data_IF_087347532007
#
_entry.id   IF_087347532007
#
_cell.length_a   1.000
_cell.length_b   1.000
_cell.length_c   1.000
_cell.angle_alpha   90.00
_cell.angle_beta   90.00
_cell.angle_gamma   90.00
#
_symmetry.space_group_name_H-M   'P 1'
#
loop_
_entity.id
_entity.type
_entity.pdbx_description
1 polymer ?
#
# COMPACT_ATOMS: atom_id res chain seq x y z
N UNK A 1 -3.31 -8.40 -0.94
CA UNK A 1 -4.42 -8.65 -0.79
C UNK A 1 -4.15 -8.21 1.01
N UNK A 2 -5.34 -6.89 1.54
CA UNK A 2 -5.25 -6.72 2.81
C UNK A 2 -6.59 -7.38 3.08
N UNK A 3 -6.59 -8.11 4.28
CA UNK A 3 -7.57 -8.73 5.22
C UNK A 3 -7.46 -7.98 6.31
N UNK A 4 -8.63 -7.03 6.14
CA UNK A 4 -8.93 -6.30 7.42
C UNK A 4 -9.97 -6.92 8.42
N UNK A 5 -10.55 -6.66 9.59
CA UNK A 5 -11.60 -7.03 10.11
C UNK A 5 -13.06 -7.05 9.40
N UNK A 6 -13.04 -5.82 8.37
CA UNK A 6 -14.17 -5.69 7.83
C UNK A 6 -13.98 -6.80 6.46
N UNK A 7 -13.06 -6.74 6.08
CA UNK A 7 -13.16 -7.87 5.02
C UNK A 7 -13.47 -9.34 4.98
N UNK A 8 -12.93 -9.56 6.46
CA UNK A 8 -13.18 -10.83 7.56
C UNK A 8 -14.17 -11.42 7.20
N UNK A 9 -15.35 -10.17 7.89
CA UNK A 9 -17.14 -10.43 8.29
C UNK A 9 -17.47 -10.38 6.81
N UNK A 10 -17.53 -9.37 5.98
CA UNK A 10 -17.71 -9.19 4.94
C UNK A 10 -18.11 -10.82 4.11
N UNK A 11 -16.20 -11.13 4.03
CA UNK A 11 -16.11 -12.52 3.12
C UNK A 11 -16.55 -13.64 3.91
N UNK A 12 -16.18 -13.82 4.89
CA UNK A 12 -16.24 -14.97 5.23
C UNK A 12 -17.38 -15.12 6.31
N UNK A 13 -17.69 -14.53 7.32
CA UNK A 13 -18.75 -14.40 7.76
C UNK A 13 -20.26 -14.22 7.07
N UNK A 14 -20.39 -13.09 6.86
CA UNK A 14 -21.55 -12.94 5.98
C UNK A 14 -22.17 -13.56 5.01
N UNK A 15 -20.90 -14.19 3.99
CA UNK A 15 -20.86 -14.97 2.97
C UNK A 15 -21.00 -16.49 3.24
N UNK A 16 -19.60 -16.65 3.84
CA UNK A 16 -19.85 -18.08 3.97
C UNK A 16 -20.83 -18.79 5.42
N UNK A 17 -20.89 -17.92 6.49
CA UNK A 17 -21.76 -18.53 7.33
C UNK A 17 -20.50 -19.39 8.40
N UNK A 18 -19.17 -18.52 8.53
CA UNK A 18 -18.27 -18.89 9.13
C UNK A 18 -17.93 -18.26 10.50
N UNK A 19 -17.63 -18.37 11.46
CA UNK A 19 -16.76 -17.61 12.46
C UNK A 19 -15.54 -18.17 13.06
N UNK A 20 -14.67 -17.56 13.22
CA UNK A 20 -13.09 -17.99 13.58
C UNK A 20 -12.92 -17.95 15.58
N UNK A 21 -13.11 -18.89 16.02
CA UNK A 21 -13.57 -19.29 17.63
C UNK A 21 -12.20 -19.55 18.20
N UNK A 22 -11.70 -18.91 19.28
CA UNK A 22 -10.63 -19.39 20.22
C UNK A 22 -9.62 -18.34 19.51
N UNK A 23 -9.30 -17.26 18.72
CA UNK A 23 -8.46 -16.79 18.43
C UNK A 23 -7.37 -15.77 19.72
N UNK A 24 -6.65 -15.90 19.85
CA UNK A 24 -6.15 -15.29 20.73
C UNK A 24 -5.84 -13.55 20.64
N UNK A 25 -6.06 -13.33 22.45
CA UNK A 25 -6.20 -11.67 22.45
C UNK A 25 -4.55 -11.30 22.53
N UNK A 26 -3.40 -11.98 22.70
CA UNK A 26 -2.48 -10.97 22.76
C UNK A 26 -1.84 -11.21 21.32
N UNK A 27 -2.58 -12.01 19.79
CA UNK A 27 -2.18 -11.32 18.82
C UNK A 27 -3.35 -10.26 18.06
N UNK A 28 -2.74 -9.45 17.43
CA UNK A 28 -4.03 -8.24 16.55
C UNK A 28 -4.39 -9.19 15.37
N UNK A 29 -5.68 -9.24 15.05
CA UNK A 29 -6.34 -9.85 14.32
C UNK A 29 -5.75 -8.99 12.89
N UNK A 30 -4.71 -10.01 12.04
CA UNK A 30 -4.63 -8.76 10.76
C UNK A 30 -3.96 -9.93 9.96
N UNK A 31 -3.55 -9.66 8.64
CA UNK A 31 -3.36 -10.70 7.42
C UNK A 31 -1.83 -10.86 8.65
N UNK A 32 -1.58 -12.43 8.50
CA UNK A 32 -0.54 -12.83 9.15
C UNK A 32 1.02 -12.35 8.62
N UNK A 33 1.24 -12.00 7.97
CA UNK A 33 2.27 -11.59 7.30
C UNK A 33 2.64 -10.02 7.78
N UNK A 34 1.94 -9.16 8.54
CA UNK A 34 1.83 -8.16 9.38
C UNK A 34 1.76 -8.49 10.82
N UNK A 35 1.85 -9.54 11.31
CA UNK A 35 1.81 -9.54 12.23
C UNK A 35 3.38 -9.66 12.40
N UNK A 36 3.80 -8.87 14.25
CA UNK A 36 4.51 -8.35 14.73
C UNK A 36 5.32 -9.67 15.42
N UNK A 37 6.34 -9.90 16.16
CA UNK A 37 6.75 -10.50 16.47
C UNK A 37 7.59 -11.74 16.13
N UNK A 38 7.47 -11.97 14.50
CA UNK A 38 8.46 -13.34 13.93
C UNK A 38 7.43 -13.83 14.30
N UNK A 39 8.54 -15.09 14.00
CA UNK A 39 7.69 -16.89 14.28
C UNK A 39 6.90 -16.87 15.64
N UNK A 40 6.98 -16.31 16.63
CA UNK A 40 6.67 -16.81 17.61
C UNK A 40 5.00 -16.99 17.92
N UNK A 41 4.60 -15.63 17.34
CA UNK A 41 2.74 -15.77 17.04
C UNK A 41 2.47 -16.07 16.14
N UNK A 42 3.40 -16.86 14.92
CA UNK A 42 2.87 -17.72 13.98
C UNK A 42 2.75 -19.32 14.47
N UNK A 43 4.09 -19.34 15.47
CA UNK A 43 3.90 -20.99 16.37
C UNK A 43 2.83 -20.75 16.89
N UNK A 44 2.69 -19.73 18.28
CA UNK A 44 1.25 -20.08 18.75
C UNK A 44 0.13 -20.01 18.28
N UNK A 45 -0.29 -19.62 17.20
CA UNK A 45 -1.63 -19.49 16.52
C UNK A 45 -1.64 -21.42 15.64
N UNK A 46 -1.15 -21.28 15.46
CA UNK A 46 -0.42 -22.86 14.77
C UNK A 46 -0.61 -23.60 15.89
N UNK A 47 0.02 -23.37 17.19
CA UNK A 47 -0.23 -25.10 18.30
C UNK A 47 -1.80 -24.42 18.87
N UNK A 48 -2.51 -23.36 19.11
CA UNK A 48 -3.97 -23.03 19.19
C UNK A 48 -4.38 -23.90 18.37
N UNK A 49 -4.50 -23.70 16.95
CA UNK A 49 -4.91 -24.37 15.81
C UNK A 49 -5.15 -26.59 15.90
N UNK A 50 -3.54 -26.13 16.31
CA UNK A 50 -3.51 -27.72 16.41
C UNK A 50 -4.12 -28.52 17.54
N UNK A 51 -4.14 -27.76 18.58
CA UNK A 51 -4.91 -28.29 19.62
C UNK A 51 -6.41 -28.08 19.74
N UNK A 52 -6.88 -27.59 18.54
CA UNK A 52 -8.28 -27.12 18.15
C UNK A 52 -8.68 -26.06 18.87
N UNK A 53 -8.59 -25.57 20.07
CA UNK A 53 -9.16 -24.27 20.23
C UNK A 53 -8.90 -23.39 19.58
N UNK A 54 -8.20 -22.91 18.88
CA UNK A 54 -8.80 -22.35 17.52
C UNK A 54 -9.08 -22.96 16.03
N UNK A 55 -10.72 -22.74 15.82
CA UNK A 55 -11.01 -22.99 14.52
C UNK A 55 -12.52 -22.40 14.17
N UNK A 56 -12.60 -23.00 13.05
CA UNK A 56 -13.93 -22.82 11.98
C UNK A 56 -15.13 -23.08 12.69
N UNK A 57 -15.89 -22.24 13.28
CA UNK A 57 -17.29 -22.85 13.24
C UNK A 57 -18.27 -22.02 12.55
N UNK A 58 -19.25 -23.07 12.22
CA UNK A 58 -20.60 -22.58 11.56
C UNK A 58 -21.43 -21.55 12.32
N UNK A 59 -21.50 -20.09 11.88
CA UNK A 59 -22.66 -19.61 12.23
C UNK A 59 -23.71 -19.99 12.30
N UNK A 60 -24.52 -19.90 14.00
CA UNK A 60 -25.84 -20.22 13.92
C UNK A 60 -26.74 -19.51 13.33
N UNK A 61 -27.92 -19.71 13.37
CA UNK A 61 -28.97 -19.23 12.23
C UNK A 61 -29.20 -17.69 12.96
N UNK A 62 -29.62 -18.28 14.62
CA UNK A 62 -30.07 -16.98 15.13
C UNK A 62 -28.60 -15.91 15.46
N UNK A 63 -27.48 -16.47 14.78
CA UNK A 63 -26.23 -14.98 15.49
C UNK A 63 -26.02 -13.94 14.00
N UNK A 64 -26.80 -12.73 14.46
CA UNK A 64 -26.50 -11.90 13.68
C UNK A 64 -24.70 -11.61 13.53
N UNK A 65 -24.35 -11.70 12.34
CA UNK A 65 -23.37 -11.42 12.02
C UNK A 65 -22.53 -10.09 11.76
N UNK A 66 -23.43 -9.50 12.57
CA UNK A 66 -23.00 -7.84 13.06
C UNK A 66 -22.56 -8.38 14.55
N UNK A 67 -23.13 -8.79 15.22
CA UNK A 67 -22.77 -8.74 17.00
C UNK A 67 -21.62 -9.72 17.08
N UNK A 68 -21.40 -10.53 16.28
CA UNK A 68 -19.92 -11.08 16.61
C UNK A 68 -18.66 -9.93 17.05
N UNK A 69 -18.55 -10.80 18.09
CA UNK A 69 -17.00 -9.66 18.63
C UNK A 69 -15.86 -10.34 17.77
N UNK A 70 -15.38 -9.40 17.48
CA UNK A 70 -14.32 -9.42 16.12
C UNK A 70 -12.67 -10.27 16.93
N UNK A 71 -12.32 -11.48 16.36
CA UNK A 71 -11.33 -11.84 16.85
C UNK A 71 -9.64 -10.47 16.75
N UNK A 72 -9.37 -10.22 18.11
CA UNK A 72 -8.32 -9.07 18.12
C UNK A 72 -9.21 -7.96 18.54
N UNK A 73 -10.39 -7.76 18.49
CA UNK A 73 -11.07 -6.35 18.98
C UNK A 73 -10.67 -5.61 19.96
N UNK A 74 -9.64 -6.03 21.23
CA UNK A 74 -9.14 -6.04 22.65
C UNK A 74 -7.93 -5.13 22.87
N UNK A 75 -7.47 -4.76 21.52
CA UNK A 75 -6.42 -3.51 21.80
C UNK A 75 -6.99 -2.20 21.73
N UNK A 76 -6.74 -1.50 21.64
CA UNK A 76 -7.09 0.09 21.75
C UNK A 76 -6.30 0.51 20.75
N UNK A 77 -6.36 0.03 19.59
CA UNK A 77 -5.52 0.78 18.82
C UNK A 77 -6.27 2.34 18.28
N UNK A 78 -5.30 3.28 18.65
CA UNK A 78 -5.76 4.34 18.36
C UNK A 78 -5.73 4.76 17.21
N UNK A 79 -7.31 4.99 16.75
CA UNK A 79 -8.09 5.10 15.57
C UNK A 79 -7.21 5.20 14.72
N UNK A 80 -6.91 3.81 13.71
CA UNK A 80 -6.26 4.15 12.36
C UNK A 80 -7.40 4.65 11.63
N UNK A 81 -7.50 6.19 11.02
CA UNK A 81 -8.43 7.13 10.55
C UNK A 81 -8.86 6.01 9.32
N UNK A 82 -10.38 6.04 9.24
CA UNK A 82 -10.51 5.22 7.81
C UNK A 82 -9.35 5.93 6.83
N UNK A 83 -9.34 4.73 6.16
CA UNK A 83 -8.15 5.10 5.02
C UNK A 83 -8.89 5.32 4.01
N UNK A 84 -9.44 6.89 4.20
CA UNK A 84 -9.67 7.75 2.47
C UNK A 84 -9.65 7.28 1.58
N UNK A 85 -10.90 6.99 0.68
CA UNK A 85 -11.00 6.20 -0.49
C UNK A 85 -10.09 7.91 -1.22
N UNK A 86 -8.26 7.75 -1.20
CA UNK A 86 -7.97 8.47 -2.13
C UNK A 86 -7.91 8.24 -3.39
N UNK A 87 -8.87 8.60 -3.72
CA UNK A 87 -9.20 8.88 -5.43
C UNK A 87 -8.03 8.82 -6.41
N UNK A 88 -7.08 7.76 -6.55
CA UNK A 88 -5.66 8.34 -7.54
C UNK A 88 -6.32 9.41 -8.52
N UNK A 89 -5.58 10.84 -7.86
CA UNK A 89 -6.09 11.88 -7.76
C UNK A 89 -4.91 11.61 -8.79
N UNK A 90 -4.47 11.95 -10.20
CA UNK A 90 -3.37 11.64 -11.41
C UNK A 90 -2.65 13.33 -10.56
N UNK A 91 -1.55 13.71 -10.72
CA UNK A 91 -0.99 14.57 -10.63
C UNK A 91 -1.61 15.91 -11.24
N UNK A 92 -1.56 17.18 -10.20
CA UNK A 92 -2.70 18.23 -11.08
C UNK A 92 -1.46 18.90 -12.03
N UNK A 93 -1.09 17.98 -13.13
CA UNK A 93 -0.11 18.48 -13.83
C UNK A 93 -0.26 17.39 -14.83
N UNK A 94 -0.69 16.20 -14.97
CA UNK A 94 -0.75 15.45 -15.79
C UNK A 94 -1.86 15.95 -16.93
N UNK A 95 -1.68 15.51 -18.49
CA UNK A 95 -2.75 15.84 -19.08
C UNK A 95 -2.10 17.61 -19.91
N UNK A 96 -1.56 18.14 -18.91
CA UNK A 96 -1.22 19.55 -19.17
C UNK A 96 -0.05 20.17 -19.81
N UNK A 97 -0.37 20.60 -21.39
CA UNK A 97 0.66 20.85 -22.22
C UNK A 97 1.67 21.87 -21.25
N UNK A 98 3.13 21.59 -21.37
CA UNK A 98 4.10 22.59 -20.58
C UNK A 98 4.35 23.54 -21.78
N UNK A 99 4.58 24.33 -21.37
CA UNK A 99 5.22 25.57 -21.78
C UNK A 99 6.47 25.35 -22.65
N UNK A 100 6.49 24.89 -23.68
CA UNK A 100 8.07 25.18 -24.66
C UNK A 100 8.04 26.68 -25.27
N UNK A 101 8.62 27.32 -24.74
CA UNK A 101 9.25 28.49 -25.34
C UNK A 101 10.65 28.07 -26.71
N UNK A 102 9.82 28.86 -27.89
CA UNK A 102 10.14 28.40 -29.34
C UNK A 102 11.62 28.95 -29.16
N UNK A 103 11.92 30.32 -28.73
CA UNK A 103 13.61 30.60 -28.12
C UNK A 103 14.10 30.17 -26.85
N UNK A 104 14.99 30.22 -26.42
CA UNK A 104 16.26 30.17 -24.98
C UNK A 104 15.52 31.43 -24.43
N UNK A 105 14.45 31.81 -23.29
CA UNK A 105 14.18 32.78 -22.82
C UNK A 105 14.91 32.94 -21.69
N UNK A 106 15.94 32.05 -21.71
CA UNK A 106 17.20 32.62 -20.17
C UNK A 106 18.32 32.70 -21.13
N UNK A 107 18.49 32.86 -22.30
CA UNK A 107 19.78 33.17 -22.86
C UNK A 107 21.50 31.60 -22.54
N UNK A 108 20.66 31.30 -22.02
CA UNK A 108 21.65 30.04 -21.63
C UNK A 108 22.38 29.36 -22.75
N UNK A 109 23.31 28.95 -22.63
CA UNK A 109 23.68 27.89 -23.98
C UNK A 109 23.39 26.90 -24.15
N UNK A 110 23.07 26.55 -25.52
CA UNK A 110 22.39 25.71 -25.56
C UNK A 110 22.80 23.94 -25.22
N UNK A 111 22.49 22.93 -24.90
CA UNK A 111 23.12 21.81 -23.65
C UNK A 111 24.05 21.34 -24.97
N UNK A 112 23.61 21.54 -26.57
CA UNK A 112 24.53 20.68 -27.54
C UNK A 112 24.75 21.96 -28.53
N UNK A 113 25.75 22.45 -29.12
CA UNK A 113 25.92 23.36 -30.10
C UNK A 113 25.86 22.21 -31.47
N UNK A 114 24.91 23.24 -32.05
CA UNK A 114 24.80 22.33 -33.80
C UNK A 114 26.08 23.13 -34.25
N UNK A 115 26.93 21.69 -34.62
CA UNK A 115 27.73 21.81 -35.30
C UNK A 115 27.41 21.94 -37.07
N UNK A 116 26.90 23.22 -37.20
CA UNK A 116 26.91 24.00 -38.47
C UNK A 116 28.51 23.93 -38.94
N UNK A 117 28.71 23.16 -39.63
CA UNK A 117 30.13 23.46 -40.49
C UNK A 117 30.41 24.73 -41.24
N UNK A 118 30.82 25.69 -40.30
CA UNK A 118 31.63 26.66 -40.63
C UNK A 118 33.07 26.26 -40.35
N UNK A 119 33.87 25.66 -41.26
CA UNK A 119 35.37 25.66 -41.46
C UNK A 119 35.81 26.68 -40.83
N UNK A 120 36.98 26.39 -39.99
CA UNK A 120 37.21 27.44 -39.67
C UNK A 120 39.11 28.30 -40.88
N UNK A 121 38.29 29.36 -40.77
CA UNK A 121 39.52 30.52 -41.39
C UNK A 121 40.73 30.67 -41.14
N UNK A 122 41.77 29.17 -41.63
CA UNK A 122 42.86 29.43 -41.15
C UNK A 122 43.37 30.54 -41.42
N UNK A 123 44.50 31.28 -40.50
CA UNK A 123 44.64 32.92 -40.47
C UNK A 123 45.89 33.06 -39.63
N UNK A 124 46.95 31.69 -39.52
CA UNK A 124 48.36 32.38 -39.12
C UNK A 124 49.49 33.00 -39.38
N UNK A 125 49.46 34.08 -38.39
CA UNK A 125 50.65 35.02 -38.58
C UNK A 125 50.74 35.63 -37.34
N UNK A 126 51.84 34.91 -36.56
CA UNK A 126 52.78 36.10 -35.91
C UNK A 126 54.00 36.39 -36.24
N UNK A 127 54.22 37.15 -36.66
CA UNK A 127 56.02 37.33 -37.55
C UNK A 127 56.98 38.39 -36.44
N UNK A 128 58.18 37.87 -36.11
CA UNK A 128 59.21 39.03 -35.66
C UNK A 128 58.72 39.65 -34.50
#
# INVERSE_FOLDING_TARGET
MYWTPHAYRTYVVQRHRIKLVGWPKSVRFRNLSFVRGGINPIRLLFDLWKDGVMHFERLSEHESPEDLEMPGDRLEDGAQPPRRNVIRTQRSDVGKHRMRPITNPLGLPLRRMRLTGEEPADGTRRVG
#
